data_IF_838641549702
#
_entry.id   IF_838641549702
#
_cell.length_a   1.000
_cell.length_b   1.000
_cell.length_c   1.000
_cell.angle_alpha   90.00
_cell.angle_beta   90.00
_cell.angle_gamma   90.00
#
_symmetry.space_group_name_H-M   'P 1'
#
loop_
_entity.id
_entity.type
_entity.pdbx_description
1 polymer ?
#
# COMPACT_ATOMS: atom_id res chain seq x y z
N UNK A 1 0.68 29.92 14.47
CA UNK A 1 2.17 28.99 14.52
C UNK A 1 1.64 28.05 12.98
N UNK A 2 1.94 27.67 11.86
CA UNK A 2 1.95 26.70 11.27
C UNK A 2 2.42 25.01 11.59
N UNK A 3 2.22 24.15 11.13
CA UNK A 3 3.05 22.75 11.56
C UNK A 3 4.03 22.42 10.51
N UNK A 4 3.74 23.06 9.20
CA UNK A 4 5.06 23.47 8.07
C UNK A 4 4.28 24.29 7.20
N UNK A 5 5.54 25.06 6.45
CA UNK A 5 5.40 25.45 4.88
C UNK A 5 6.36 25.25 4.19
N UNK A 6 5.36 25.11 3.11
CA UNK A 6 6.39 24.68 1.88
C UNK A 6 6.87 25.58 1.22
N UNK A 7 7.83 26.42 0.54
CA UNK A 7 7.69 27.62 0.14
C UNK A 7 8.17 27.64 -1.68
N UNK A 8 7.98 28.19 -2.31
CA UNK A 8 8.13 28.03 -3.51
C UNK A 8 8.32 27.25 -4.46
N UNK A 9 7.15 26.25 -4.40
CA UNK A 9 6.74 24.80 -4.77
C UNK A 9 5.91 25.40 -6.21
N UNK A 10 5.79 24.57 -7.41
CA UNK A 10 5.09 24.54 -8.38
C UNK A 10 3.42 23.44 -8.02
N UNK A 11 2.91 24.15 -8.40
CA UNK A 11 1.47 23.61 -8.43
C UNK A 11 0.95 23.07 -9.83
N UNK A 12 0.34 21.85 -10.19
CA UNK A 12 -0.20 21.55 -11.29
C UNK A 12 -0.99 22.84 -12.32
N UNK A 13 -2.27 23.34 -11.37
CA UNK A 13 -2.92 24.31 -11.75
C UNK A 13 -2.96 25.83 -11.30
N UNK A 14 -1.45 25.99 -10.65
CA UNK A 14 -0.96 27.34 -10.20
C UNK A 14 0.07 28.01 -11.30
N UNK A 15 -0.11 29.58 -11.54
CA UNK A 15 0.99 30.13 -12.77
C UNK A 15 2.05 30.85 -11.42
N UNK A 16 2.84 29.94 -11.46
CA UNK A 16 4.09 30.44 -10.78
C UNK A 16 3.99 29.89 -9.30
N UNK A 17 5.49 30.30 -8.83
CA UNK A 17 5.50 29.26 -7.88
C UNK A 17 4.62 29.58 -6.53
N UNK A 18 4.15 29.21 -5.55
CA UNK A 18 3.59 29.72 -4.44
C UNK A 18 3.63 28.80 -3.14
N UNK A 19 3.67 29.29 -2.22
CA UNK A 19 3.99 28.74 -0.79
C UNK A 19 2.59 28.07 -0.27
N UNK A 20 2.79 27.23 0.69
CA UNK A 20 1.71 25.99 1.14
C UNK A 20 1.85 25.87 2.51
N UNK A 21 0.68 26.84 3.05
CA UNK A 21 0.67 26.11 4.66
C UNK A 21 -0.31 24.91 5.01
N UNK A 22 0.33 24.02 5.97
CA UNK A 22 -0.34 23.11 6.80
C UNK A 22 -0.68 23.54 8.23
N UNK A 23 -1.70 23.24 8.80
CA UNK A 23 -1.88 22.56 10.05
C UNK A 23 -2.68 21.69 10.43
N UNK A 24 -2.82 21.20 11.64
CA UNK A 24 -3.31 19.94 11.87
C UNK A 24 -3.40 18.91 10.69
N UNK A 25 -2.44 18.21 10.18
CA UNK A 25 -2.64 17.49 9.34
C UNK A 25 -3.64 17.87 7.94
N UNK A 26 -3.62 19.49 7.57
CA UNK A 26 -4.96 20.16 6.29
C UNK A 26 -3.85 20.88 5.87
N UNK A 27 -4.24 21.39 4.67
CA UNK A 27 -3.60 22.59 4.04
C UNK A 27 -4.60 23.73 4.40
N UNK A 28 -3.96 24.45 5.10
CA UNK A 28 -5.06 25.77 4.89
C UNK A 28 -4.60 27.05 4.89
N UNK A 29 -3.47 27.17 3.82
CA UNK A 29 -3.29 28.56 2.89
C UNK A 29 -2.27 27.89 1.56
N UNK A 30 -2.72 28.86 0.59
CA UNK A 30 -1.72 28.25 -0.80
C UNK A 30 -1.98 29.97 -0.93
N UNK A 31 -0.58 30.92 -1.16
CA UNK A 31 -0.23 31.84 -1.76
C UNK A 31 0.64 32.15 -2.12
N UNK A 32 1.07 33.24 -2.61
CA UNK A 32 2.37 33.51 -3.35
C UNK A 32 3.23 33.97 -2.24
N UNK A 33 3.01 34.45 -1.56
CA UNK A 33 3.80 34.09 0.18
C UNK A 33 3.41 34.20 0.94
N UNK A 34 3.21 32.92 2.28
CA UNK A 34 2.71 33.21 3.16
C UNK A 34 3.69 33.56 4.54
N UNK A 35 3.26 34.63 4.98
CA UNK A 35 4.08 35.16 6.36
C UNK A 35 3.80 34.79 7.76
N UNK A 36 4.90 34.06 8.46
CA UNK A 36 4.10 33.41 9.64
C UNK A 36 4.80 32.29 9.95
N UNK A 37 5.41 31.89 11.26
CA UNK A 37 6.10 31.22 11.60
C UNK A 37 5.78 29.51 11.51
N UNK A 38 6.38 28.78 11.67
CA UNK A 38 5.78 27.46 10.95
C UNK A 38 7.28 26.80 12.09
N UNK A 39 6.83 25.07 12.54
CA UNK A 39 7.53 24.22 13.19
C UNK A 39 8.86 23.72 11.99
N UNK A 40 7.75 23.45 10.72
CA UNK A 40 9.14 23.07 9.72
C UNK A 40 8.69 24.57 8.35
N UNK A 41 9.94 24.39 8.16
CA UNK A 41 9.80 25.05 6.61
C UNK A 41 10.80 24.17 5.86
N UNK A 42 9.90 23.64 4.34
CA UNK A 42 10.48 23.10 3.09
C UNK A 42 10.93 24.14 1.93
N UNK A 43 11.89 24.31 1.63
CA UNK A 43 12.36 24.92 0.46
C UNK A 43 12.44 23.84 -0.78
N UNK A 44 11.10 24.23 -1.80
CA UNK A 44 10.71 23.64 -2.63
C UNK A 44 10.83 24.40 -4.01
N UNK A 45 12.27 24.99 -4.19
CA UNK A 45 12.05 26.25 -5.25
C UNK A 45 12.49 25.30 -6.79
N UNK A 46 11.53 25.34 -7.99
CA UNK A 46 11.87 24.20 -9.12
C UNK A 46 10.80 23.00 -8.64
N UNK A 47 10.40 22.74 -7.48
CA UNK A 47 9.94 21.80 -7.07
C UNK A 47 8.59 21.38 -7.85
N UNK A 48 8.26 20.51 -8.17
CA UNK A 48 6.40 20.19 -8.30
C UNK A 48 5.96 19.46 -6.83
N UNK A 49 5.30 20.61 -6.68
CA UNK A 49 3.86 20.02 -5.09
C UNK A 49 2.64 18.98 -5.53
N UNK A 50 2.95 17.87 -6.02
CA UNK A 50 1.78 17.35 -6.11
C UNK A 50 1.15 16.21 -4.26
N UNK A 51 -0.06 15.93 -4.90
CA UNK A 51 -0.35 14.53 -3.92
C UNK A 51 0.62 13.45 -3.84
N UNK A 52 0.72 12.35 -3.18
CA UNK A 52 1.39 11.28 -2.76
C UNK A 52 0.92 10.56 -3.96
N UNK A 53 1.50 9.84 -4.46
CA UNK A 53 0.80 8.31 -5.99
C UNK A 53 0.26 7.37 -4.69
N UNK A 54 -0.76 6.69 -5.90
CA UNK A 54 -1.50 5.48 -5.15
C UNK A 54 -1.23 4.65 -5.73
N UNK A 55 -0.87 3.35 -5.23
CA UNK A 55 -0.84 2.25 -5.87
C UNK A 55 -1.78 1.18 -5.05
N UNK A 56 -2.76 1.21 -6.58
CA UNK A 56 -4.42 0.08 -6.31
C UNK A 56 -4.51 -0.39 -6.72
N UNK A 57 -3.22 -1.71 -6.88
CA UNK A 57 -3.61 -2.57 -7.01
C UNK A 57 -1.86 -3.54 -6.97
N UNK A 58 -1.80 -3.87 -5.82
CA UNK A 58 -0.44 -4.51 -5.25
C UNK A 58 -0.90 -6.14 -4.53
N UNK A 59 0.30 -7.09 -3.90
CA UNK A 59 -0.11 -8.33 -3.31
C UNK A 59 1.30 -7.98 -2.30
N UNK A 60 0.88 -7.68 -1.12
CA UNK A 60 1.67 -7.25 -0.11
C UNK A 60 2.18 -8.10 0.58
N UNK A 61 1.48 -9.60 0.68
CA UNK A 61 1.13 -10.68 1.28
C UNK A 61 2.87 -11.62 0.60
N UNK A 62 2.89 -11.13 -0.47
CA UNK A 62 3.80 -11.90 -1.68
C UNK A 62 5.24 -11.04 -1.84
N UNK A 63 5.02 -9.86 -1.67
CA UNK A 63 6.32 -9.12 -1.72
C UNK A 63 7.51 -9.21 -1.37
N UNK A 64 8.45 -8.88 -1.88
CA UNK A 64 10.04 -8.86 -1.41
C UNK A 64 10.15 -10.72 -1.34
N UNK A 65 9.79 -11.65 -2.36
CA UNK A 65 9.91 -12.93 -2.35
C UNK A 65 11.05 -13.02 -2.92
N UNK A 66 11.55 -12.38 -4.02
CA UNK A 66 11.98 -12.82 -4.77
C UNK A 66 13.59 -14.09 -4.58
N UNK A 67 13.76 -14.90 -5.44
CA UNK A 67 14.04 -16.29 -5.25
C UNK A 67 13.42 -17.06 -4.37
N UNK A 68 12.59 -16.44 -3.24
CA UNK A 68 12.23 -18.00 -2.35
C UNK A 68 10.54 -18.45 -2.69
N UNK A 69 10.39 -19.97 -2.93
CA UNK A 69 11.82 -21.00 -2.43
C UNK A 69 12.68 -21.15 -3.59
N UNK A 70 12.29 -20.65 -4.33
CA UNK A 70 13.24 -20.17 -5.73
C UNK A 70 13.21 -19.26 -6.97
N UNK A 71 13.71 -19.69 -8.03
CA UNK A 71 13.31 -18.53 -8.99
C UNK A 71 12.35 -18.38 -9.76
N UNK A 72 12.00 -17.80 -10.88
CA UNK A 72 11.00 -18.34 -11.48
C UNK A 72 11.54 -18.01 -13.00
N UNK A 73 11.68 -19.32 -13.49
CA UNK A 73 12.60 -19.31 -14.40
C UNK A 73 12.27 -18.83 -16.28
N UNK A 74 10.59 -19.01 -16.02
CA UNK A 74 10.26 -19.17 -17.35
C UNK A 74 9.77 -17.28 -17.36
N UNK A 75 9.76 -16.59 -16.54
CA UNK A 75 9.38 -14.97 -16.24
C UNK A 75 7.81 -15.20 -16.61
N UNK A 76 6.81 -16.09 -16.64
CA UNK A 76 5.75 -16.21 -16.59
C UNK A 76 4.80 -16.40 -15.36
N UNK A 77 3.67 -15.60 -15.66
CA UNK A 77 2.47 -15.07 -14.65
C UNK A 77 2.10 -16.64 -14.27
N UNK A 78 2.00 -17.85 -14.79
CA UNK A 78 1.72 -18.96 -14.47
C UNK A 78 2.65 -19.92 -13.48
N UNK A 79 3.69 -19.59 -13.70
CA UNK A 79 5.20 -19.93 -12.66
C UNK A 79 5.37 -19.34 -11.44
N UNK A 80 5.23 -17.78 -11.89
CA UNK A 80 4.93 -17.02 -10.55
C UNK A 80 3.81 -17.34 -9.54
N UNK A 81 2.25 -17.77 -9.99
CA UNK A 81 1.12 -18.32 -9.65
C UNK A 81 1.83 -19.76 -8.79
N UNK A 82 2.45 -20.64 -9.41
CA UNK A 82 2.68 -21.62 -8.87
C UNK A 82 3.65 -21.66 -7.39
N UNK A 83 5.02 -20.42 -7.80
CA UNK A 83 5.89 -20.07 -7.06
C UNK A 83 5.01 -19.63 -5.44
N UNK A 84 4.33 -18.66 -5.95
CA UNK A 84 3.51 -18.49 -4.69
C UNK A 84 2.45 -19.52 -3.74
N UNK A 85 2.28 -20.70 -4.53
CA UNK A 85 1.67 -21.86 -4.04
C UNK A 85 2.69 -22.42 -3.40
N UNK A 86 3.76 -22.43 -3.86
CA UNK A 86 4.83 -23.16 -3.14
C UNK A 86 5.38 -22.25 -1.18
N UNK A 87 5.33 -20.93 -1.79
CA UNK A 87 5.77 -20.31 -0.42
C UNK A 87 4.63 -20.30 0.41
N UNK A 88 3.53 -19.92 0.06
CA UNK A 88 2.60 -19.95 1.21
C UNK A 88 2.77 -21.14 2.48
N UNK A 89 2.96 -22.21 2.35
CA UNK A 89 2.83 -23.01 2.97
C UNK A 89 4.19 -22.65 4.41
N UNK A 90 5.36 -22.39 3.82
CA UNK A 90 6.50 -22.16 4.08
C UNK A 90 7.23 -20.77 4.70
N UNK A 91 6.09 -20.03 4.85
CA UNK A 91 6.23 -18.73 4.96
C UNK A 91 5.58 -18.48 6.90
N UNK A 92 5.93 -17.91 7.52
CA UNK A 92 5.61 -17.08 8.99
C UNK A 92 4.73 -15.45 8.91
N UNK A 93 3.54 -15.67 9.78
CA UNK A 93 3.17 -14.45 9.69
C UNK A 93 4.24 -13.26 10.45
N UNK A 94 4.81 -13.26 10.58
CA UNK A 94 6.36 -12.67 10.99
C UNK A 94 7.22 -12.32 9.92
N UNK A 95 7.26 -13.36 8.87
CA UNK A 95 8.06 -13.40 7.43
C UNK A 95 7.55 -12.16 6.77
N UNK A 96 6.10 -12.75 7.23
CA UNK A 96 5.15 -11.43 5.83
C UNK A 96 5.19 -10.10 6.55
N UNK A 97 5.07 -10.01 7.81
CA UNK A 97 5.02 -8.39 8.68
C UNK A 97 6.82 -8.24 7.86
N UNK A 98 7.11 -8.62 8.14
CA UNK A 98 8.63 -8.17 7.91
C UNK A 98 9.14 -7.49 6.43
N UNK A 99 8.70 -8.28 5.64
CA UNK A 99 8.42 -7.81 4.33
C UNK A 99 7.69 -6.54 4.13
N UNK A 100 6.29 -6.83 4.12
CA UNK A 100 5.65 -5.82 4.10
C UNK A 100 6.15 -4.55 4.82
N UNK A 101 6.39 -4.41 5.72
CA UNK A 101 6.79 -3.31 6.50
C UNK A 101 8.13 -2.93 5.77
N UNK A 102 9.08 -3.81 5.60
CA UNK A 102 10.35 -2.89 4.44
C UNK A 102 9.55 -2.21 3.19
N UNK A 103 8.27 -2.96 2.95
CA UNK A 103 7.92 -2.58 1.50
C UNK A 103 7.47 -1.21 1.76
N UNK A 104 6.63 -1.31 2.56
CA UNK A 104 5.97 0.19 3.21
C UNK A 104 6.80 1.36 2.99
N UNK A 105 8.21 1.39 3.85
CA UNK A 105 8.57 1.77 3.48
C UNK A 105 9.87 2.79 2.52
N UNK A 106 9.91 1.57 1.59
CA UNK A 106 10.29 1.62 0.37
C UNK A 106 9.74 2.72 -0.52
N UNK A 107 8.02 2.25 -0.52
CA UNK A 107 6.88 2.62 -1.16
C UNK A 107 6.43 4.07 -0.53
N UNK A 108 6.93 4.22 0.43
CA UNK A 108 6.67 5.90 1.12
C UNK A 108 8.09 6.85 0.42
N UNK A 109 9.36 6.42 0.57
CA UNK A 109 10.60 6.13 -0.07
C UNK A 109 10.45 6.94 -1.46
N UNK A 110 9.34 6.69 -2.08
CA UNK A 110 9.02 6.40 -3.62
C UNK A 110 7.81 8.12 -3.85
N UNK A 111 7.33 8.47 -2.97
CA UNK A 111 6.33 9.07 -2.55
C UNK A 111 5.13 8.38 -2.54
N UNK A 112 4.93 7.26 -2.75
CA UNK A 112 3.52 6.66 -2.50
C UNK A 112 3.08 6.48 -0.82
N UNK A 113 1.72 7.17 -0.76
CA UNK A 113 0.85 7.64 0.56
C UNK A 113 0.00 6.83 0.27
N UNK A 114 -0.45 5.81 -0.20
CA UNK A 114 -1.90 4.71 -0.70
C UNK A 114 -1.57 3.57 -1.00
N UNK A 115 -1.65 2.66 -0.57
CA UNK A 115 -1.60 1.29 -1.70
C UNK A 115 -3.07 0.43 -0.79
N UNK A 116 -3.88 -0.21 -1.98
CA UNK A 116 -4.31 -1.09 -2.27
C UNK A 116 -4.17 -2.38 -2.10
N UNK A 117 -3.77 -3.31 -1.28
CA UNK A 117 -3.89 -4.80 -1.08
C UNK A 117 -4.04 -5.88 -1.21
N UNK A 118 -3.94 -6.32 -2.55
CA UNK A 118 -5.14 -7.47 -2.50
C UNK A 118 -4.41 -8.96 -1.72
N UNK A 119 -5.10 -9.53 -0.91
CA UNK A 119 -4.40 -10.38 0.08
C UNK A 119 -5.02 -11.87 -0.13
N UNK A 120 -3.74 -12.60 -0.68
CA UNK A 120 -4.81 -14.03 -1.22
C UNK A 120 -5.07 -14.85 0.50
N UNK A 121 -6.92 -15.05 -0.15
CA UNK A 121 -7.49 -15.74 0.75
C UNK A 121 -7.55 -17.78 0.50
N UNK A 122 -6.56 -18.11 -0.30
CA UNK A 122 -6.49 -19.28 -0.37
C UNK A 122 -5.85 -20.19 0.54
N UNK A 123 -6.08 -19.76 1.85
CA UNK A 123 -4.71 -19.96 2.84
C UNK A 123 -5.95 -20.45 3.87
N UNK A 124 -6.09 -21.37 4.29
CA UNK A 124 -6.60 -21.98 5.59
C UNK A 124 -6.54 -21.45 6.64
N UNK A 125 -4.89 -20.61 6.96
CA UNK A 125 -4.66 -20.04 8.49
C UNK A 125 -5.17 -18.29 8.04
N UNK A 126 -4.81 -18.14 6.80
CA UNK A 126 -4.79 -17.08 6.46
C UNK A 126 -4.20 -15.90 7.08
N UNK A 127 -2.82 -16.27 7.30
CA UNK A 127 -1.58 -15.77 7.37
C UNK A 127 -1.38 -14.46 6.91
N UNK A 128 -1.28 -14.33 5.53
CA UNK A 128 -1.31 -13.15 4.79
C UNK A 128 -2.48 -11.94 5.34
N UNK A 129 -3.68 -12.32 5.90
CA UNK A 129 -4.59 -11.54 6.63
C UNK A 129 -4.51 -11.06 7.61
N UNK A 130 -3.78 -12.19 8.35
CA UNK A 130 -3.48 -11.96 9.97
C UNK A 130 -2.27 -11.01 9.78
N UNK A 131 -1.46 -11.24 9.04
CA UNK A 131 0.26 -9.62 9.16
C UNK A 131 -0.22 -8.51 8.31
N UNK A 132 -1.06 -8.48 7.60
CA UNK A 132 -1.35 -7.41 6.77
C UNK A 132 -2.58 -6.22 7.43
N UNK A 133 -3.01 -6.82 8.42
CA UNK A 133 -4.08 -6.28 9.50
C UNK A 133 -3.08 -5.77 10.38
N UNK A 134 -1.92 -6.32 11.07
CA UNK A 134 -1.03 -5.72 11.75
C UNK A 134 0.00 -4.97 10.90
N UNK A 135 0.15 -4.84 9.83
CA UNK A 135 0.67 -3.99 9.12
C UNK A 135 0.24 -2.59 9.20
N UNK A 136 -1.01 -3.17 8.62
CA UNK A 136 -1.96 -2.05 8.40
C UNK A 136 -2.22 -0.80 9.72
N UNK A 137 -1.97 -1.51 11.05
CA UNK A 137 -1.71 -0.36 12.20
C UNK A 137 -0.55 -0.20 12.67
N UNK A 138 0.28 -0.90 12.13
CA UNK A 138 1.74 -0.19 12.02
C UNK A 138 2.23 0.95 11.06
N UNK A 139 1.65 1.24 10.06
CA UNK A 139 1.97 2.16 9.47
C UNK A 139 0.95 3.27 8.94
N UNK A 140 -0.44 3.44 9.75
CA UNK A 140 -1.30 4.11 9.79
C UNK A 140 -1.24 5.39 9.77
N UNK A 141 -0.46 5.84 10.67
CA UNK A 141 0.23 7.43 11.30
C UNK A 141 0.71 8.31 9.86
N UNK A 142 1.35 7.48 8.44
CA UNK A 142 2.15 7.50 7.48
C UNK A 142 1.93 7.21 6.08
N UNK A 143 0.67 5.99 6.33
CA UNK A 143 0.20 4.84 4.69
C UNK A 143 -0.64 4.46 5.14
N UNK A 144 -1.67 5.16 3.96
CA UNK A 144 -3.40 4.78 3.86
C UNK A 144 -2.97 3.09 3.39
N UNK A 145 -3.27 1.84 3.98
CA UNK A 145 -3.54 0.87 3.93
C UNK A 145 -4.79 0.21 3.78
N UNK A 146 -5.01 -0.07 2.30
CA UNK A 146 -6.25 -1.05 2.19
C UNK A 146 -6.17 -1.99 2.04
N UNK A 147 -7.31 -2.66 2.79
CA UNK A 147 -7.21 -4.36 2.41
C UNK A 147 -7.88 -5.26 1.63
N UNK A 148 -7.61 -6.19 0.47
CA UNK A 148 -9.03 -6.89 -0.39
C UNK A 148 -8.69 -8.10 -0.35
N UNK A 149 -9.80 -8.52 0.42
CA UNK A 149 -10.00 -10.22 0.21
C UNK A 149 -9.45 -10.83 -1.07
N UNK A 150 -9.19 -11.50 -1.39
CA UNK A 150 -8.31 -12.23 -2.69
C UNK A 150 -8.47 -13.40 -3.14
N UNK A 151 -9.13 -14.39 -3.09
CA UNK A 151 -8.62 -15.99 -3.63
C UNK A 151 -8.19 -15.96 -4.92
N UNK A 152 -6.79 -16.12 -4.87
CA UNK A 152 -5.65 -16.12 -5.84
C UNK A 152 -6.02 -17.51 -6.42
N UNK A 153 -6.58 -18.51 -6.26
CA UNK A 153 -6.67 -19.65 -7.19
C UNK A 153 -8.06 -19.33 -7.11
N UNK A 154 -9.23 -18.32 -7.02
CA UNK A 154 -10.67 -18.51 -7.46
C UNK A 154 -11.41 -19.23 -6.49
N UNK A 155 -12.63 -18.14 -6.26
CA UNK A 155 -13.18 -18.88 -5.17
C UNK A 155 -13.72 -20.30 -4.94
N UNK A 156 -14.71 -20.34 -6.74
CA UNK A 156 -14.61 -22.01 -6.62
C UNK A 156 -14.20 -23.05 -6.97
N UNK A 157 -12.40 -22.93 -7.29
CA UNK A 157 -11.58 -23.99 -6.97
C UNK A 157 -11.75 -25.17 -6.13
N UNK A 158 -12.01 -24.02 -4.76
CA UNK A 158 -11.36 -25.05 -3.20
C UNK A 158 -12.94 -24.82 -2.93
N UNK A 159 -12.99 -25.62 -2.17
CA UNK A 159 -14.48 -25.86 -1.20
C UNK A 159 -13.78 -24.71 -0.29
N UNK A 160 -12.61 -24.72 0.50
CA UNK A 160 -12.32 -23.66 1.88
C UNK A 160 -12.13 -22.31 1.31
N UNK A 161 -12.07 -21.62 -0.18
CA UNK A 161 -11.70 -20.90 -0.53
C UNK A 161 -12.84 -19.80 -0.77
N UNK A 162 -14.43 -19.95 -0.70
CA UNK A 162 -15.35 -19.07 -0.39
C UNK A 162 -15.33 -18.91 1.55
N UNK A 163 -15.18 -20.18 1.90
CA UNK A 163 -15.58 -19.89 3.27
C UNK A 163 -14.44 -18.76 4.16
N UNK A 164 -12.93 -18.95 3.43
CA UNK A 164 -12.18 -18.25 4.33
C UNK A 164 -11.78 -16.72 3.39
N UNK A 165 -12.54 -16.75 2.01
CA UNK A 165 -12.90 -15.41 1.81
C UNK A 165 -13.79 -14.43 2.46
N UNK A 166 -15.07 -15.46 2.93
CA UNK A 166 -16.19 -14.53 3.97
C UNK A 166 -15.60 -14.41 5.17
N UNK A 167 -14.52 -15.58 5.92
CA UNK A 167 -14.27 -14.78 6.73
C UNK A 167 -13.06 -13.76 7.04
N UNK A 168 -12.11 -13.60 6.06
CA UNK A 168 -11.37 -12.41 5.71
C UNK A 168 -12.57 -11.36 5.29
N UNK A 169 -13.21 -11.26 4.73
CA UNK A 169 -14.05 -10.05 4.73
C UNK A 169 -14.92 -9.92 5.97
N UNK A 170 -14.99 -10.23 7.07
CA UNK A 170 -15.53 -10.12 8.20
C UNK A 170 -14.21 -8.73 9.04
N UNK A 171 -13.03 -9.43 8.61
CA UNK A 171 -12.34 -8.75 9.08
C UNK A 171 -10.84 -7.37 8.57
N UNK A 172 -10.95 -7.55 7.02
CA UNK A 172 -10.80 -6.43 6.11
C UNK A 172 -11.71 -5.73 6.15
N UNK A 173 -11.45 -4.47 5.62
CA UNK A 173 -12.05 -3.29 5.26
C UNK A 173 -12.77 -3.00 4.20
N UNK A 174 -12.88 -3.78 3.11
CA UNK A 174 -13.04 -4.03 1.76
C UNK A 174 -12.86 -4.86 0.96
N UNK A 175 -13.98 -5.13 0.02
CA UNK A 175 -13.95 -6.33 -0.80
C UNK A 175 -14.40 -5.59 -2.09
N UNK A 176 -13.50 -6.48 -2.68
CA UNK A 176 -13.86 -6.08 -4.61
C UNK A 176 -13.43 -7.48 -5.08
N UNK A 177 -14.79 -8.71 -5.01
CA UNK A 177 -14.88 -9.61 -5.82
C UNK A 177 -14.73 -8.83 -7.39
N UNK A 178 -14.09 -9.18 -8.05
CA UNK A 178 -14.31 -9.23 -9.47
C UNK A 178 -14.07 -10.27 -9.69
N UNK A 179 -14.95 -11.27 -10.39
CA UNK A 179 -15.55 -12.21 -10.63
C UNK A 179 -14.54 -12.23 -11.91
N UNK A 180 -13.18 -12.94 -12.44
CA UNK A 180 -12.99 -13.11 -13.63
C UNK A 180 -13.92 -13.51 -14.36
N UNK A 181 -14.26 -12.43 -15.82
CA UNK A 181 -14.83 -12.52 -16.75
C UNK A 181 -14.61 -13.18 -17.95
N UNK A 182 -14.60 -14.18 -18.00
CA UNK A 182 -13.88 -15.47 -19.15
C UNK A 182 -13.20 -14.73 -20.17
#
# INVERSE_FOLDING_TARGET
MFDLIIKRAYLADAKGEVDVACQSGKIVEISKSILGESKETIEAEGCLLSPPFIDPHFHMDATLSLGTPRLNVSGTLLEGIRLWGELKPLQSIDDIIARAMKYCDLAVAKGIGAIRSHVDTCDDELKGVQALLEVREKVKDYLDLQLVAFPQDGVLRDSTALINTKRALDTVSYTHLTLPTN
#
